data_IF_184361946088
#
_entry.id   IF_184361946088
#
_cell.length_a   1.000
_cell.length_b   1.000
_cell.length_c   1.000
_cell.angle_alpha   90.00
_cell.angle_beta   90.00
_cell.angle_gamma   90.00
#
_symmetry.space_group_name_H-M   'P 1'
#
loop_
_entity.id
_entity.type
_entity.pdbx_description
1 polymer ?
#
# COMPACT_ATOMS: atom_id res chain seq x y z
N UNK A 1 2.00 -9.90 -0.24
CA UNK A 1 1.45 -9.62 -0.81
C UNK A 1 1.73 -9.02 -2.54
N UNK A 2 1.98 -9.41 -3.31
CA UNK A 2 2.55 -8.60 -4.98
C UNK A 2 1.24 -8.11 -5.83
N UNK A 3 0.99 -7.13 -5.16
CA UNK A 3 -0.12 -6.08 -6.27
C UNK A 3 -1.11 -6.90 -6.24
N UNK A 4 -1.92 -7.01 -4.64
CA UNK A 4 -2.85 -7.66 -4.59
C UNK A 4 -3.93 -7.02 -5.08
N UNK A 5 -4.39 -5.81 -5.58
CA UNK A 5 -5.38 -5.40 -6.17
C UNK A 5 -5.03 -5.62 -7.66
N UNK A 6 -4.49 -5.91 -8.56
CA UNK A 6 -4.14 -5.81 -9.86
C UNK A 6 -5.15 -6.64 -10.45
N UNK A 7 -5.84 -6.43 -11.51
CA UNK A 7 -6.91 -7.22 -12.53
C UNK A 7 -8.25 -7.01 -11.56
N UNK A 8 -8.44 -6.55 -10.32
CA UNK A 8 -9.66 -6.47 -9.51
C UNK A 8 -10.40 -4.86 -10.00
N UNK A 9 -11.71 -5.31 -9.70
CA UNK A 9 -12.99 -4.12 -10.39
C UNK A 9 -12.81 -3.10 -9.08
N UNK A 10 -13.49 -2.12 -9.44
CA UNK A 10 -13.91 -1.15 -7.73
C UNK A 10 -14.68 -2.29 -6.62
N UNK A 11 -15.44 -3.09 -6.87
CA UNK A 11 -15.94 -3.48 -5.57
C UNK A 11 -15.46 -4.91 -5.33
N UNK A 12 -14.23 -5.72 -6.47
CA UNK A 12 -13.07 -6.48 -5.59
C UNK A 12 -12.33 -5.54 -4.31
N UNK A 13 -11.72 -4.54 -5.51
CA UNK A 13 -10.80 -3.83 -4.39
C UNK A 13 -11.28 -3.86 -3.56
N UNK A 14 -12.53 -3.14 -2.95
CA UNK A 14 -13.36 -3.00 -1.55
C UNK A 14 -13.00 -3.75 -0.95
N UNK A 15 -13.02 -5.36 -1.15
CA UNK A 15 -13.52 -6.59 -0.63
C UNK A 15 -12.34 -6.73 0.32
N UNK A 16 -11.16 -6.69 -1.20
CA UNK A 16 -9.15 -6.89 -0.02
C UNK A 16 -9.08 -5.85 0.72
N UNK A 17 -9.20 -4.92 0.37
CA UNK A 17 -9.07 -3.67 1.46
C UNK A 17 -9.91 -4.14 3.24
N UNK A 18 -10.82 -4.59 2.51
CA UNK A 18 -11.98 -4.51 3.73
C UNK A 18 -11.31 -5.97 4.90
N UNK A 19 -10.83 -7.12 3.76
CA UNK A 19 -10.19 -8.07 4.15
C UNK A 19 -8.82 -8.13 5.06
N UNK A 20 -8.31 -6.81 4.42
CA UNK A 20 -6.68 -6.38 4.86
C UNK A 20 -7.46 -6.01 6.34
N UNK A 21 -7.81 -4.96 6.48
CA UNK A 21 -8.36 -4.72 7.80
C UNK A 21 -8.90 -5.30 9.07
N UNK A 22 -9.49 -6.34 8.66
CA UNK A 22 -10.03 -7.56 9.46
C UNK A 22 -8.63 -8.16 9.75
N UNK A 23 -7.94 -8.45 8.89
CA UNK A 23 -6.70 -9.33 9.42
C UNK A 23 -6.04 -8.66 10.25
N UNK A 24 -5.47 -7.42 10.27
CA UNK A 24 -4.97 -6.85 11.08
C UNK A 24 -5.20 -6.41 12.33
N UNK A 25 -6.06 -6.24 12.14
CA UNK A 25 -7.28 -5.75 13.51
C UNK A 25 -7.52 -7.39 14.19
N UNK A 26 -7.06 -8.04 14.16
CA UNK A 26 -6.91 -9.77 14.78
C UNK A 26 -5.69 -9.88 15.21
N UNK A 27 -4.70 -9.07 14.93
CA UNK A 27 -3.21 -9.06 15.16
C UNK A 27 -2.36 -9.68 14.20
N UNK A 28 -2.73 -9.98 12.55
CA UNK A 28 -2.09 -10.16 11.49
C UNK A 28 -1.36 -9.31 11.30
N UNK A 29 -0.05 -8.94 10.11
CA UNK A 29 0.68 -8.34 9.48
C UNK A 29 0.65 -9.01 8.39
N UNK A 30 0.37 -7.36 7.64
CA UNK A 30 0.76 -7.70 5.82
C UNK A 30 1.83 -6.57 5.31
N UNK A 31 2.57 -7.78 4.52
CA UNK A 31 3.45 -6.77 4.17
C UNK A 31 3.07 -7.06 2.35
N UNK A 32 2.71 -5.69 1.62
CA UNK A 32 2.51 -5.34 0.38
C UNK A 32 3.02 -4.86 -0.59
N UNK A 33 3.12 -4.88 -1.60
CA UNK A 33 3.83 -4.00 -2.99
C UNK A 33 2.67 -3.37 -3.47
N UNK A 34 2.62 -1.90 -3.97
CA UNK A 34 1.46 -1.23 -4.81
C UNK A 34 2.23 -0.26 -5.03
N UNK A 35 1.17 0.13 -6.14
CA UNK A 35 1.26 1.47 -6.76
C UNK A 35 -0.42 2.25 -6.15
N UNK A 36 -1.34 1.61 -5.93
CA UNK A 36 -2.69 2.22 -5.49
C UNK A 36 -2.84 2.14 -4.55
N UNK A 37 -3.74 3.96 -4.51
CA UNK A 37 -3.93 4.49 -3.34
C UNK A 37 -4.58 4.07 -2.30
N UNK A 38 -5.99 3.18 -2.60
CA UNK A 38 -6.43 2.49 -1.68
C UNK A 38 -5.63 1.58 -0.88
N UNK A 39 -4.72 0.61 -1.53
CA UNK A 39 -4.33 -0.33 -0.70
C UNK A 39 -3.31 0.85 0.14
N UNK A 40 -2.29 1.39 0.02
CA UNK A 40 -1.46 2.46 0.74
C UNK A 40 -1.89 3.32 1.69
N UNK A 41 -3.14 3.43 1.81
CA UNK A 41 -4.11 4.16 2.66
C UNK A 41 -4.21 3.23 3.74
N UNK A 42 -3.94 1.82 3.82
CA UNK A 42 -3.96 1.21 5.25
C UNK A 42 -3.26 0.93 5.55
N UNK A 43 -1.70 1.17 5.26
CA UNK A 43 -0.88 0.68 6.06
C UNK A 43 -0.23 1.65 6.59
N UNK A 44 -0.23 1.63 7.81
CA UNK A 44 1.06 1.84 9.24
C UNK A 44 2.28 2.14 9.18
N UNK A 45 3.36 1.51 7.86
CA UNK A 45 4.32 2.45 7.74
C UNK A 45 4.61 2.05 6.17
N UNK A 46 5.45 2.85 5.45
CA UNK A 46 5.79 3.00 3.85
C UNK A 46 7.20 3.23 3.83
N UNK A 47 6.97 1.68 3.14
CA UNK A 47 8.71 2.36 2.12
C UNK A 47 8.41 2.48 0.82
N UNK A 48 9.30 3.33 0.16
CA UNK A 48 9.32 3.25 -1.34
C UNK A 48 10.84 2.70 -1.87
N UNK A 49 10.71 2.30 -2.68
CA UNK A 49 11.67 1.23 -3.33
C UNK A 49 12.21 1.95 -4.79
N UNK A 50 13.23 2.77 -5.35
CA UNK A 50 13.29 3.35 -6.27
C UNK A 50 15.48 2.95 -6.22
N UNK A 51 15.49 2.70 -7.67
CA UNK A 51 16.67 2.34 -8.23
C UNK A 51 17.33 1.39 -7.16
N UNK A 52 16.79 0.03 -6.90
CA UNK A 52 17.09 -0.88 -6.46
C UNK A 52 17.58 -0.84 -4.76
N UNK A 53 16.91 0.41 -4.59
CA UNK A 53 17.50 0.69 -2.80
C UNK A 53 16.04 1.05 -2.02
N UNK A 54 15.90 0.86 -1.16
CA UNK A 54 14.76 0.68 -0.25
C UNK A 54 14.67 1.88 0.92
N UNK A 55 14.16 2.95 1.03
CA UNK A 55 13.93 4.09 1.50
C UNK A 55 12.74 3.92 2.39
N UNK A 56 12.80 3.94 3.57
CA UNK A 56 11.88 4.16 5.00
C UNK A 56 10.95 5.67 4.32
N UNK A 57 9.99 5.70 4.16
CA UNK A 57 9.00 6.98 4.36
C UNK A 57 8.40 7.31 6.14
N UNK A 58 10.02 7.94 6.95
CA UNK A 58 9.48 8.61 7.85
C UNK A 58 9.04 9.82 8.09
N UNK A 59 7.34 10.30 8.21
CA UNK A 59 6.72 11.49 8.36
C UNK A 59 5.37 11.14 7.98
N UNK A 60 4.76 12.41 8.00
CA UNK A 60 3.57 12.58 7.38
C UNK A 60 3.67 13.14 5.92
N UNK A 61 3.48 12.33 5.33
CA UNK A 61 3.92 12.18 3.70
C UNK A 61 2.28 12.02 3.53
N UNK A 62 1.65 13.15 2.42
CA UNK A 62 0.87 12.56 1.46
C UNK A 62 0.96 11.89 0.64
N UNK A 63 -0.12 10.71 0.36
CA UNK A 63 -0.14 9.76 -0.83
C UNK A 63 0.20 10.34 -1.97
N UNK A 64 -0.49 11.67 -2.27
CA UNK A 64 0.32 12.57 -3.43
C UNK A 64 1.83 13.00 -3.77
N UNK A 65 2.19 13.14 -2.76
CA UNK A 65 4.17 13.18 -2.75
C UNK A 65 4.79 11.85 -2.71
N UNK A 66 4.09 10.99 -2.12
CA UNK A 66 4.39 9.81 -2.11
C UNK A 66 4.78 9.10 -4.14
N UNK A 67 3.36 9.22 -4.71
CA UNK A 67 3.08 8.82 -6.03
C UNK A 67 3.91 9.92 -7.10
N UNK A 68 4.25 11.14 -6.69
CA UNK A 68 5.43 11.98 -7.60
C UNK A 68 6.36 11.39 -7.41
N UNK A 69 6.92 10.93 -6.27
CA UNK A 69 7.93 9.99 -6.07
C UNK A 69 8.71 9.17 -6.94
N UNK A 70 7.55 8.62 -7.05
CA UNK A 70 7.68 7.01 -8.06
C UNK A 70 7.50 6.74 -9.69
N UNK A 71 7.15 8.37 -9.81
CA UNK A 71 7.19 8.80 -11.37
C UNK A 71 8.32 9.43 -12.06
N UNK A 72 8.96 10.04 -10.89
CA UNK A 72 10.21 10.80 -11.05
C UNK A 72 11.23 9.97 -10.73
#
# INVERSE_FOLDING_TARGET
>A
MDEPGASLDIIAKNDIVTYMKKYIAGGGTIIISSHEECELSVCTKMYLMKNGVLESLNGSYSLSSIMERMVK
#
